data_IF_348549380336
#
_entry.id   IF_348549380336
#
_cell.length_a   1.000
_cell.length_b   1.000
_cell.length_c   1.000
_cell.angle_alpha   90.00
_cell.angle_beta   90.00
_cell.angle_gamma   90.00
#
_symmetry.space_group_name_H-M   'P 1'
#
loop_
_entity.id
_entity.type
_entity.pdbx_description
1 polymer ?
#
# COMPACT_ATOMS: atom_id res chain seq x y z
N UNK A 1 56.14 -53.43 -10.22
CA UNK A 1 55.19 -54.28 -8.86
C UNK A 1 54.01 -53.01 -9.08
N UNK A 2 53.30 -52.44 -9.56
CA UNK A 2 51.95 -51.73 -9.14
C UNK A 2 52.34 -50.38 -10.27
N UNK A 3 51.90 -50.33 -11.34
CA UNK A 3 51.35 -49.02 -11.31
C UNK A 3 49.98 -49.20 -11.73
N UNK A 4 49.09 -48.17 -10.61
CA UNK A 4 47.46 -47.78 -10.45
C UNK A 4 47.54 -46.56 -11.54
N UNK A 5 46.27 -46.74 -12.37
CA UNK A 5 45.91 -45.80 -13.45
C UNK A 5 44.66 -44.87 -12.87
N UNK A 6 44.57 -44.07 -12.36
CA UNK A 6 43.41 -43.33 -11.93
C UNK A 6 42.71 -42.26 -13.00
N UNK A 7 41.55 -42.43 -12.96
CA UNK A 7 40.45 -41.89 -14.59
C UNK A 7 40.60 -40.13 -13.97
N UNK A 8 40.73 -39.56 -14.78
CA UNK A 8 40.49 -38.06 -14.91
C UNK A 8 39.08 -37.85 -14.82
N UNK A 9 38.14 -37.00 -14.32
CA UNK A 9 37.09 -36.32 -14.52
C UNK A 9 36.87 -35.45 -13.50
N UNK A 10 37.21 -34.07 -13.95
CA UNK A 10 37.18 -32.87 -13.37
C UNK A 10 35.68 -32.58 -14.46
N UNK A 11 34.03 -32.39 -13.70
CA UNK A 11 33.45 -31.39 -14.24
C UNK A 11 33.33 -29.87 -14.10
N UNK A 12 33.14 -28.96 -14.86
CA UNK A 12 33.26 -27.83 -14.99
C UNK A 12 32.75 -27.31 -13.73
N UNK A 13 32.83 -26.75 -13.12
CA UNK A 13 32.14 -25.50 -11.86
C UNK A 13 31.60 -24.39 -12.91
N UNK A 14 29.97 -24.55 -12.50
CA UNK A 14 28.94 -23.18 -13.00
C UNK A 14 29.85 -22.16 -12.20
N UNK A 15 30.01 -20.97 -12.74
CA UNK A 15 29.59 -19.43 -11.75
C UNK A 15 28.39 -19.37 -11.05
N UNK A 16 28.56 -19.01 -9.57
CA UNK A 16 27.22 -18.85 -8.95
C UNK A 16 27.18 -17.22 -9.30
N UNK A 17 25.76 -17.14 -10.08
CA UNK A 17 26.04 -15.62 -9.85
C UNK A 17 25.21 -15.08 -8.48
N UNK A 18 25.33 -14.07 -8.34
CA UNK A 18 25.06 -13.16 -6.88
C UNK A 18 23.73 -13.15 -7.13
N UNK A 19 23.35 -13.74 -5.94
CA UNK A 19 21.91 -13.38 -5.76
C UNK A 19 21.56 -11.94 -5.02
N UNK A 20 20.90 -11.15 -6.46
CA UNK A 20 20.94 -10.05 -5.61
C UNK A 20 19.48 -9.82 -4.75
N UNK A 21 19.41 -9.66 -3.71
CA UNK A 21 17.93 -9.84 -3.09
C UNK A 21 17.07 -8.13 -2.85
N UNK A 22 16.96 -8.01 -4.48
CA UNK A 22 15.45 -7.15 -4.31
C UNK A 22 14.63 -6.84 -2.82
N UNK A 23 14.86 -6.24 -2.21
CA UNK A 23 13.99 -5.88 -1.22
C UNK A 23 12.73 -4.33 -1.69
N UNK A 24 11.99 -4.81 -1.58
CA UNK A 24 11.18 -3.96 -1.86
C UNK A 24 11.06 -2.68 -0.85
N UNK A 25 11.92 -1.81 -0.58
CA UNK A 25 12.07 -0.93 0.48
C UNK A 25 10.88 0.29 0.13
N UNK A 26 9.75 -0.27 0.75
CA UNK A 26 8.15 0.75 1.00
C UNK A 26 8.54 1.33 2.50
N UNK A 27 9.88 1.67 2.42
CA UNK A 27 10.20 2.88 3.37
C UNK A 27 10.44 3.94 2.82
N UNK A 28 10.64 3.77 1.28
CA UNK A 28 10.53 5.19 0.43
C UNK A 28 9.08 6.15 0.82
N UNK A 29 9.93 7.26 0.70
CA UNK A 29 8.78 8.18 0.65
C UNK A 29 8.02 8.67 -0.97
N UNK A 30 9.16 8.48 -2.24
CA UNK A 30 9.37 7.98 -3.23
C UNK A 30 8.13 7.43 -3.95
N UNK A 31 7.89 6.61 -4.01
CA UNK A 31 7.30 5.35 -3.92
C UNK A 31 5.97 5.47 -3.25
N UNK A 32 5.97 5.76 -2.12
CA UNK A 32 4.52 5.54 -1.90
C UNK A 32 3.89 6.87 -2.01
N UNK A 33 4.66 8.21 -2.14
CA UNK A 33 4.35 9.97 -2.81
C UNK A 33 3.52 9.49 -4.09
N UNK A 34 4.07 8.59 -4.91
CA UNK A 34 3.40 8.50 -6.23
C UNK A 34 2.08 7.81 -6.24
N UNK A 35 2.25 6.29 -5.41
CA UNK A 35 1.16 5.79 -5.33
C UNK A 35 0.15 6.73 -4.24
N UNK A 36 0.35 7.49 -3.75
CA UNK A 36 -1.04 8.37 -2.95
C UNK A 36 -0.95 9.65 -3.52
N UNK A 37 -0.14 10.30 -4.35
CA UNK A 37 -0.85 11.31 -5.66
C UNK A 37 -1.60 10.84 -6.12
N UNK A 38 -1.33 9.47 -6.70
CA UNK A 38 -2.75 8.74 -7.68
C UNK A 38 -4.31 8.29 -7.18
N UNK A 39 -4.21 8.27 -5.63
CA UNK A 39 -5.57 8.41 -4.76
C UNK A 39 -5.71 9.63 -4.19
N UNK A 40 -5.16 10.75 -3.73
CA UNK A 40 -5.36 11.61 -3.45
C UNK A 40 -6.12 12.97 -4.20
N UNK A 41 -6.22 12.48 -5.52
CA UNK A 41 -6.45 13.48 -6.76
C UNK A 41 -7.47 12.61 -7.51
N UNK A 42 -8.59 12.89 -7.09
CA UNK A 42 -10.03 12.72 -7.86
C UNK A 42 -10.00 14.07 -8.56
N UNK A 43 -9.19 15.24 -7.95
CA UNK A 43 -9.22 15.83 -8.80
C UNK A 43 -8.05 15.59 -10.04
N UNK A 44 -7.03 14.91 -9.99
CA UNK A 44 -5.57 14.88 -10.68
C UNK A 44 -6.57 14.06 -12.03
N UNK A 45 -7.67 12.98 -11.70
CA UNK A 45 -8.85 12.48 -13.14
C UNK A 45 -9.35 13.52 -13.70
N UNK A 46 -8.95 14.59 -13.27
CA UNK A 46 -9.67 15.80 -13.90
C UNK A 46 -8.71 16.34 -14.63
N UNK A 47 -7.17 16.68 -13.97
CA UNK A 47 -6.67 17.55 -14.32
C UNK A 47 -5.49 16.73 -15.87
N UNK A 48 -5.50 15.24 -15.59
CA UNK A 48 -4.38 14.27 -16.32
C UNK A 48 -6.08 14.19 -17.72
N UNK A 49 -7.02 14.71 -17.23
CA UNK A 49 -7.72 14.49 -18.58
C UNK A 49 -8.71 15.93 -18.89
N UNK A 50 -7.95 17.05 -18.65
CA UNK A 50 -7.92 18.15 -18.54
C UNK A 50 -7.91 18.68 -20.39
N UNK A 51 -8.39 19.41 -20.42
CA UNK A 51 -9.05 19.93 -22.00
C UNK A 51 -7.78 20.77 -22.27
N UNK A 52 -7.35 20.18 -23.61
CA UNK A 52 -6.72 21.09 -24.47
C UNK A 52 -8.02 22.00 -24.75
N UNK A 53 -8.17 23.62 -24.15
CA UNK A 53 -8.55 24.31 -25.14
C UNK A 53 -8.11 25.39 -24.33
N UNK A 54 -7.54 26.78 -24.93
CA UNK A 54 -7.70 27.77 -24.67
C UNK A 54 -8.44 28.67 -23.96
N UNK A 55 -7.87 29.98 -23.37
CA UNK A 55 -8.55 31.28 -23.12
C UNK A 55 -8.92 31.13 -21.80
N UNK A 56 -8.25 31.58 -20.38
CA UNK A 56 -8.66 32.08 -18.90
C UNK A 56 -9.05 33.88 -19.30
N UNK A 57 -10.28 34.01 -19.58
CA UNK A 57 -10.77 35.06 -18.65
C UNK A 57 -11.29 34.84 -17.61
N UNK A 58 -11.10 35.84 -16.82
CA UNK A 58 -11.86 36.07 -15.55
C UNK A 58 -12.65 35.73 -14.90
N UNK A 59 -12.03 34.68 -13.42
CA UNK A 59 -13.24 34.20 -12.55
C UNK A 59 -13.38 34.92 -11.15
N UNK A 60 -13.92 35.77 -10.58
CA UNK A 60 -13.81 36.43 -9.16
C UNK A 60 -13.88 34.76 -8.18
N UNK A 61 -12.99 35.35 -7.42
CA UNK A 61 -12.99 34.50 -6.03
C UNK A 61 -14.40 34.47 -5.50
N UNK A 62 -15.15 33.38 -5.22
CA UNK A 62 -16.64 33.07 -4.57
C UNK A 62 -16.25 33.16 -2.90
N UNK A 63 -17.18 34.22 -2.74
CA UNK A 63 -17.51 34.83 -1.18
C UNK A 63 -18.47 33.62 -0.16
N UNK A 64 -17.68 33.81 0.70
CA UNK A 64 -18.44 32.53 2.10
C UNK A 64 -19.51 33.08 2.35
N UNK A 65 -20.50 31.87 1.93
CA UNK A 65 -21.57 31.38 2.62
C UNK A 65 -21.71 31.12 3.63
N UNK A 66 -22.32 32.25 4.84
CA UNK A 66 -22.81 32.01 6.17
C UNK A 66 -23.86 31.50 6.26
N UNK A 67 -24.02 30.38 7.36
CA UNK A 67 -25.03 29.77 7.94
C UNK A 67 -25.18 29.49 9.21
N UNK A 68 -25.24 30.15 10.40
CA UNK A 68 -25.05 29.31 11.90
C UNK A 68 -25.96 28.05 12.03
N UNK A 69 -25.38 27.25 12.83
CA UNK A 69 -25.99 26.50 14.00
C UNK A 69 -24.96 25.52 14.36
N UNK A 70 -23.93 26.26 15.34
CA UNK A 70 -23.13 25.41 15.82
C UNK A 70 -23.53 25.27 17.45
N UNK A 71 -23.97 24.23 18.02
CA UNK A 71 -24.10 23.81 19.63
C UNK A 71 -22.47 23.92 20.04
N UNK A 72 -22.38 24.16 21.29
CA UNK A 72 -21.37 25.06 21.61
C UNK A 72 -20.59 23.58 22.40
N UNK A 73 -19.41 23.05 21.94
CA UNK A 73 -18.36 22.68 22.13
C UNK A 73 -17.57 23.40 23.08
N UNK A 74 -17.64 23.17 24.48
CA UNK A 74 -16.57 23.39 25.40
C UNK A 74 -15.46 23.23 24.98
N UNK A 75 -14.65 24.33 24.72
CA UNK A 75 -12.99 24.29 24.43
C UNK A 75 -12.47 24.11 26.10
N UNK A 76 -11.73 23.39 26.40
CA UNK A 76 -10.91 23.67 27.65
C UNK A 76 -9.29 24.10 26.76
N UNK A 77 -9.21 25.74 27.20
CA UNK A 77 -7.63 26.13 26.78
C UNK A 77 -6.97 25.36 27.57
N UNK A 78 -5.80 24.55 27.44
CA UNK A 78 -4.77 24.29 28.50
C UNK A 78 -3.77 25.15 28.04
N UNK A 79 -3.93 25.93 29.39
CA UNK A 79 -2.33 27.19 29.09
C UNK A 79 -1.26 26.68 29.60
N UNK A 80 0.12 26.70 28.70
CA UNK A 80 0.98 26.34 29.89
C UNK A 80 1.24 26.76 31.20
N UNK A 81 1.06 26.17 32.09
CA UNK A 81 1.51 26.32 33.41
C UNK A 81 2.65 26.06 34.32
N UNK A 82 3.34 27.05 34.63
CA UNK A 82 5.21 27.63 34.96
C UNK A 82 5.24 26.15 35.91
N UNK A 83 6.69 25.83 35.50
CA UNK A 83 7.60 25.15 36.05
C UNK A 83 7.67 25.59 37.87
N UNK A 84 7.19 24.99 38.17
CA UNK A 84 7.48 24.94 39.81
C UNK A 84 8.37 23.25 40.51
N UNK A 85 9.69 23.45 41.00
CA UNK A 85 10.23 22.76 41.46
C UNK A 85 9.47 22.12 42.46
N UNK A 86 9.35 20.65 42.08
CA UNK A 86 8.83 19.65 43.11
C UNK A 86 9.75 18.62 43.84
N UNK A 87 10.47 18.62 44.86
CA UNK A 87 11.51 17.78 45.01
C UNK A 87 11.30 16.36 45.52
N UNK A 88 11.65 15.68 44.41
CA UNK A 88 11.04 14.19 44.43
C UNK A 88 11.49 13.36 45.54
N UNK A 89 11.11 13.24 47.01
CA UNK A 89 11.43 12.32 47.91
C UNK A 89 11.87 11.07 47.23
N UNK A 90 13.31 10.72 47.37
CA UNK A 90 13.65 9.44 46.92
C UNK A 90 13.06 8.19 47.71
N UNK A 91 11.71 7.15 47.48
CA UNK A 91 11.35 6.32 48.07
C UNK A 91 12.35 5.26 47.50
N UNK A 92 13.59 4.72 48.64
CA UNK A 92 14.31 3.64 49.06
C UNK A 92 13.45 2.69 48.72
N UNK A 93 14.35 1.70 47.30
CA UNK A 93 13.67 0.44 47.57
C UNK A 93 14.58 -0.77 48.16
N UNK A 94 13.82 -0.78 49.28
CA UNK A 94 14.69 -1.93 49.91
C UNK A 94 14.77 -3.15 49.52
N UNK A 95 16.01 -3.43 49.47
CA UNK A 95 16.67 -4.79 48.47
C UNK A 95 16.44 -6.05 49.09
N UNK A 96 15.40 -6.16 49.15
CA UNK A 96 15.64 -7.58 49.27
C UNK A 96 15.91 -9.05 48.32
N UNK A 97 17.01 -8.80 49.13
CA UNK A 97 17.45 -10.22 48.71
C UNK A 97 17.20 -11.31 48.54
N UNK A 98 16.13 -11.44 47.53
CA UNK A 98 15.67 -12.49 46.27
C UNK A 98 16.75 -13.16 45.84
N UNK A 99 16.63 -14.92 46.34
CA UNK A 99 18.15 -15.30 45.50
C UNK A 99 17.98 -15.29 43.88
N UNK A 100 19.11 -15.21 43.43
CA UNK A 100 19.21 -15.00 42.06
C UNK A 100 19.19 -16.50 41.56
N UNK A 101 17.82 -16.59 41.11
CA UNK A 101 17.46 -17.58 40.15
C UNK A 101 18.00 -16.93 38.71
N UNK A 102 18.80 -17.47 38.28
CA UNK A 102 19.10 -17.28 36.66
C UNK A 102 17.55 -17.63 35.95
N UNK A 103 17.76 -16.87 35.07
CA UNK A 103 15.75 -16.91 34.23
C UNK A 103 16.50 -18.21 33.41
N UNK A 104 15.41 -19.20 33.48
CA UNK A 104 15.50 -20.13 33.01
C UNK A 104 15.49 -19.59 31.33
N UNK A 105 16.43 -19.98 30.49
CA UNK A 105 16.59 -20.17 29.11
C UNK A 105 15.55 -20.88 28.57
N UNK A 106 14.59 -20.11 28.28
CA UNK A 106 13.62 -21.21 27.10
C UNK A 106 13.78 -21.09 25.82
N UNK A 107 14.11 -22.45 25.25
CA UNK A 107 14.85 -22.57 23.82
C UNK A 107 13.23 -22.72 23.55
N UNK A 108 13.33 -21.94 22.76
CA UNK A 108 12.31 -21.80 21.12
C UNK A 108 12.60 -23.24 20.43
N UNK A 109 11.26 -24.11 20.41
CA UNK A 109 10.82 -25.27 19.88
C UNK A 109 9.84 -25.63 18.73
N UNK A 110 9.70 -24.34 18.05
CA UNK A 110 8.59 -23.83 17.07
C UNK A 110 9.66 -24.62 15.72
N UNK A 111 8.38 -24.71 14.64
CA UNK A 111 9.09 -25.63 13.25
C UNK A 111 9.04 -24.05 12.33
N UNK A 112 9.91 -23.08 12.54
CA UNK A 112 9.45 -22.09 11.56
C UNK A 112 10.07 -22.25 10.36
N UNK A 113 9.40 -21.50 9.22
CA UNK A 113 9.13 -21.53 8.03
C UNK A 113 8.31 -21.22 7.03
N UNK A 114 8.38 -21.20 5.59
CA UNK A 114 6.81 -21.44 4.94
C UNK A 114 6.47 -22.88 5.12
N UNK A 115 5.07 -22.74 5.29
CA UNK A 115 3.92 -23.87 5.60
C UNK A 115 3.21 -24.52 4.47
N UNK A 116 3.22 -23.51 3.41
CA UNK A 116 2.59 -24.06 2.35
C UNK A 116 3.45 -23.82 1.26
N UNK A 117 3.70 -24.87 0.19
CA UNK A 117 4.22 -24.67 -0.82
C UNK A 117 2.89 -24.51 -2.34
N UNK A 118 3.52 -23.50 -3.33
CA UNK A 118 2.75 -23.12 -4.60
C UNK A 118 2.62 -24.50 -5.15
N UNK A 119 2.15 -24.75 -6.01
CA UNK A 119 2.29 -25.76 -7.08
C UNK A 119 3.35 -25.80 -8.00
N UNK A 120 3.85 -24.54 -8.44
CA UNK A 120 4.60 -24.00 -8.99
C UNK A 120 5.62 -23.17 -7.90
N UNK A 121 7.07 -23.44 -8.37
CA UNK A 121 8.28 -22.55 -7.41
C UNK A 121 8.30 -21.18 -8.53
N UNK A 122 7.58 -20.88 -8.86
CA UNK A 122 7.72 -19.18 -9.86
C UNK A 122 7.30 -18.18 -9.05
N UNK A 123 8.26 -16.88 -9.04
CA UNK A 123 7.83 -16.72 -8.29
C UNK A 123 6.51 -15.57 -8.06
N UNK A 124 5.48 -15.83 -9.51
CA UNK A 124 3.88 -15.76 -9.24
C UNK A 124 3.28 -16.58 -8.17
N UNK A 125 3.80 -18.14 -8.57
CA UNK A 125 2.97 -19.07 -7.36
C UNK A 125 3.05 -18.77 -5.65
N UNK A 126 4.43 -17.93 -5.31
CA UNK A 126 4.81 -17.47 -4.35
C UNK A 126 3.55 -16.03 -3.88
N UNK A 127 4.04 -15.28 -4.87
CA UNK A 127 2.81 -14.34 -5.18
C UNK A 127 1.41 -14.68 -4.42
N UNK A 128 1.03 -15.76 -5.01
CA UNK A 128 -0.58 -16.05 -5.06
C UNK A 128 -0.65 -17.09 -3.80
N UNK A 129 0.51 -17.03 -2.68
CA UNK A 129 0.47 -17.80 -1.75
C UNK A 129 -0.22 -16.21 -0.73
N UNK A 130 0.68 -15.20 -1.12
CA UNK A 130 0.01 -14.16 -0.56
C UNK A 130 -1.72 -12.84 -0.65
N UNK A 131 -1.50 -13.14 -2.11
CA UNK A 131 -2.64 -12.78 -3.01
C UNK A 131 -3.22 -13.48 -3.72
N UNK A 132 -4.12 -14.13 -3.32
CA UNK A 132 -4.60 -15.46 -4.16
C UNK A 132 -5.46 -15.13 -5.24
N UNK A 133 -6.24 -16.01 -5.50
CA UNK A 133 -7.11 -15.69 -7.28
C UNK A 133 -8.95 -15.05 -6.75
N UNK A 134 -8.73 -15.39 -5.79
CA UNK A 134 -10.59 -15.23 -4.58
C UNK A 134 -10.20 -13.51 -4.49
N UNK A 135 -9.16 -13.01 -3.76
CA UNK A 135 -8.83 -11.61 -3.72
C UNK A 135 -9.07 -10.73 -5.02
N UNK A 136 -8.20 -11.23 -5.92
CA UNK A 136 -7.97 -10.77 -7.25
C UNK A 136 -9.92 -10.83 -7.78
N UNK A 137 -10.04 -11.87 -7.70
CA UNK A 137 -12.15 -11.82 -8.81
C UNK A 137 -12.39 -10.96 -7.64
N UNK A 138 -12.96 -10.51 -6.63
CA UNK A 138 -12.81 -9.72 -5.63
C UNK A 138 -13.34 -8.04 -6.35
N UNK A 139 -11.84 -8.09 -6.46
CA UNK A 139 -11.25 -6.77 -7.14
C UNK A 139 -11.63 -6.09 -8.14
N UNK A 140 -11.64 -7.43 -9.20
CA UNK A 140 -12.31 -7.47 -10.73
C UNK A 140 -13.75 -6.97 -10.43
N UNK A 141 -14.43 -7.67 -9.80
CA UNK A 141 -15.82 -7.63 -9.27
C UNK A 141 -16.11 -6.26 -9.44
N UNK A 142 -15.68 -5.91 -7.98
CA UNK A 142 -15.93 -4.31 -7.10
C UNK A 142 -15.59 -3.43 -8.13
N UNK A 143 -14.69 -3.43 -9.35
CA UNK A 143 -14.04 -2.49 -9.82
C UNK A 143 -14.93 -2.30 -11.35
N UNK A 144 -15.48 -3.64 -11.59
CA UNK A 144 -16.65 -3.23 -12.95
C UNK A 144 -17.97 -2.63 -12.20
N UNK A 145 -18.50 -3.25 -10.82
CA UNK A 145 -19.55 -2.80 -9.81
C UNK A 145 -19.33 -1.00 -10.14
N UNK A 146 -18.13 -0.83 -9.49
CA UNK A 146 -18.38 0.67 -9.03
C UNK A 146 -18.20 1.49 -10.71
N UNK A 147 -17.35 0.85 -11.85
CA UNK A 147 -17.55 1.06 -12.82
C UNK A 147 -18.79 1.65 -13.95
N UNK A 148 -19.93 0.66 -13.14
CA UNK A 148 -21.18 0.66 -14.05
C UNK A 148 -22.00 1.50 -12.73
N UNK A 149 -21.58 1.82 -11.81
CA UNK A 149 -22.64 2.37 -11.10
C UNK A 149 -22.22 3.71 -11.55
N UNK A 150 -20.92 4.69 -11.21
CA UNK A 150 -20.29 5.80 -11.65
C UNK A 150 -20.80 6.21 -13.07
N UNK A 151 -21.16 5.54 -14.11
CA UNK A 151 -21.31 5.60 -15.23
C UNK A 151 -22.52 5.83 -15.31
N UNK A 152 -23.34 5.35 -14.41
CA UNK A 152 -24.68 5.17 -14.71
C UNK A 152 -25.81 6.57 -14.36
N UNK A 153 -26.15 7.20 -15.30
CA UNK A 153 -26.54 8.45 -15.15
C UNK A 153 -25.69 10.01 -15.57
N UNK A 154 -24.63 9.71 -15.34
CA UNK A 154 -23.63 11.03 -15.81
C UNK A 154 -23.51 11.26 -17.11
N UNK A 155 -24.09 12.63 -17.64
CA UNK A 155 -24.20 12.94 -19.09
C UNK A 155 -22.46 13.58 -19.25
N UNK A 156 -21.31 12.07 -19.47
CA UNK A 156 -20.11 12.34 -19.92
C UNK A 156 -20.10 13.09 -21.34
N UNK A 157 -19.42 14.58 -21.16
CA UNK A 157 -18.96 14.62 -22.31
C UNK A 157 -18.23 13.80 -23.48
N UNK A 158 -18.47 14.15 -24.82
CA UNK A 158 -18.77 13.45 -26.05
C UNK A 158 -16.96 12.77 -26.00
N UNK A 159 -16.03 13.92 -25.55
CA UNK A 159 -14.82 13.48 -25.45
C UNK A 159 -14.09 12.53 -24.04
N UNK A 160 -15.10 12.54 -23.04
CA UNK A 160 -14.98 11.96 -22.04
C UNK A 160 -14.11 10.33 -22.04
N UNK A 161 -13.04 10.29 -21.76
CA UNK A 161 -12.17 8.41 -21.93
C UNK A 161 -13.34 7.72 -21.01
N UNK A 162 -13.83 7.94 -19.88
CA UNK A 162 -14.49 7.14 -19.36
C UNK A 162 -15.64 6.48 -20.05
N UNK A 163 -16.11 6.83 -21.34
CA UNK A 163 -16.41 6.25 -22.17
C UNK A 163 -16.28 4.82 -22.65
N UNK A 164 -15.11 5.00 -22.90
CA UNK A 164 -14.21 4.17 -23.40
C UNK A 164 -13.80 2.64 -22.02
N UNK A 165 -14.76 2.69 -20.84
CA UNK A 165 -14.30 1.81 -20.43
C UNK A 165 -14.98 0.25 -20.63
N UNK A 166 -14.48 -0.45 -20.88
CA UNK A 166 -14.94 -2.22 -20.67
C UNK A 166 -14.09 -2.87 -19.32
N UNK A 167 -15.46 -3.48 -18.94
CA UNK A 167 -15.04 -4.47 -17.90
C UNK A 167 -13.36 -5.15 -17.78
N UNK A 168 -12.78 -4.83 -16.59
CA UNK A 168 -11.64 -5.86 -16.54
C UNK A 168 -12.30 -7.05 -16.46
N UNK A 169 -11.08 -7.88 -16.60
CA UNK A 169 -10.89 -9.27 -16.23
C UNK A 169 -9.70 -9.72 -15.32
N UNK A 170 -10.12 -11.25 -14.75
CA UNK A 170 -8.85 -11.44 -14.03
C UNK A 170 -7.54 -11.69 -14.09
N UNK A 171 -7.04 -11.80 -15.65
CA UNK A 171 -5.91 -11.84 -16.34
C UNK A 171 -5.33 -10.08 -16.41
N UNK A 172 -6.51 -9.46 -17.10
CA UNK A 172 -6.16 -8.36 -16.84
C UNK A 172 -6.11 -7.38 -15.66
N UNK A 173 -5.97 -7.63 -14.78
CA UNK A 173 -5.98 -6.89 -13.53
C UNK A 173 -4.82 -7.69 -12.47
N UNK A 174 -4.46 -8.67 -13.00
CA UNK A 174 -3.39 -9.37 -12.90
C UNK A 174 -2.53 -8.31 -13.51
N UNK A 175 -2.23 -8.59 -15.21
CA UNK A 175 -1.38 -7.73 -15.74
C UNK A 175 -1.30 -6.01 -15.31
N UNK A 176 -2.10 -5.61 -14.57
CA UNK A 176 -2.27 -4.11 -14.12
C UNK A 176 -1.17 -4.38 -13.06
N UNK A 177 -1.80 -4.90 -12.11
CA UNK A 177 -0.59 -5.31 -10.71
C UNK A 177 0.37 -5.62 -10.98
N UNK A 178 0.68 -6.32 -11.83
CA UNK A 178 1.88 -6.82 -12.30
C UNK A 178 3.09 -5.51 -13.01
N UNK A 179 2.21 -4.25 -13.64
CA UNK A 179 2.64 -3.29 -13.81
C UNK A 179 3.26 -2.24 -12.76
N UNK A 180 2.22 -2.21 -11.82
CA UNK A 180 2.50 -1.19 -10.37
C UNK A 180 3.77 -2.13 -9.60
N UNK A 181 3.84 -3.31 -9.58
CA UNK A 181 4.60 -3.73 -9.06
C UNK A 181 6.59 -3.68 -9.70
N UNK A 182 6.38 -4.23 -11.29
CA UNK A 182 7.33 -3.33 -12.28
C UNK A 182 7.70 -1.64 -11.84
N UNK A 183 6.47 -1.11 -11.62
CA UNK A 183 7.04 0.79 -11.43
C UNK A 183 7.62 0.54 -10.23
N UNK A 184 6.93 -0.28 -9.36
CA UNK A 184 8.27 0.02 -7.77
C UNK A 184 9.86 -0.49 -8.02
N UNK A 185 10.08 -0.63 -9.39
CA UNK A 185 11.76 -1.07 -9.72
C UNK A 185 12.55 -0.29 -10.45
N UNK A 186 11.23 0.46 -11.31
CA UNK A 186 12.01 1.69 -12.54
C UNK A 186 11.52 3.27 -11.80
N UNK A 187 10.88 3.38 -10.78
CA UNK A 187 10.51 4.66 -10.24
C UNK A 187 10.62 5.64 -10.80
N UNK A 188 9.58 6.13 -12.02
CA UNK A 188 9.47 7.01 -12.78
C UNK A 188 7.80 7.80 -12.80
N UNK A 189 7.84 9.20 -12.93
CA UNK A 189 6.41 9.90 -12.94
C UNK A 189 5.35 8.87 -14.33
N UNK A 190 3.86 9.05 -13.44
CA UNK A 190 3.34 8.02 -14.14
C UNK A 190 3.27 7.92 -16.20
N UNK A 191 3.66 9.49 -16.34
CA UNK A 191 3.47 9.65 -17.56
C UNK A 191 4.44 9.31 -18.71
N UNK A 192 5.86 9.08 -17.76
CA UNK A 192 7.02 8.63 -18.02
C UNK A 192 7.10 6.90 -18.50
N UNK A 193 5.82 6.36 -17.69
CA UNK A 193 5.98 4.93 -17.99
C UNK A 193 5.67 4.59 -19.65
N UNK A 194 5.07 5.31 -20.23
CA UNK A 194 4.71 5.18 -21.53
C UNK A 194 5.51 6.46 -22.54
N UNK A 195 6.16 7.05 -21.94
CA UNK A 195 7.01 7.75 -22.84
C UNK A 195 7.37 7.32 -24.15
N UNK A 196 7.57 8.12 -24.96
CA UNK A 196 8.75 7.42 -26.29
C UNK A 196 9.81 8.27 -26.14
N UNK A 197 9.90 8.90 -25.56
CA UNK A 197 11.25 9.89 -25.26
C UNK A 197 12.33 9.43 -24.83
N UNK A 198 13.47 9.38 -26.11
CA UNK A 198 14.55 8.58 -25.64
C UNK A 198 15.40 8.34 -24.00
N UNK A 199 15.19 9.30 -23.01
CA UNK A 199 15.70 9.17 -22.00
C UNK A 199 14.60 8.37 -21.26
N UNK A 200 13.19 8.12 -21.38
CA UNK A 200 12.61 7.35 -20.70
C UNK A 200 11.86 6.16 -21.58
N UNK A 201 12.45 5.56 -22.70
CA UNK A 201 11.77 5.05 -23.42
C UNK A 201 11.75 3.66 -22.45
N UNK A 202 10.66 3.33 -22.25
CA UNK A 202 10.83 1.99 -21.18
C UNK A 202 9.54 1.01 -22.43
N UNK A 203 10.15 0.34 -23.28
CA UNK A 203 8.83 -0.67 -24.16
C UNK A 203 8.49 -1.27 -23.40
N UNK A 204 8.76 -2.06 -22.34
CA UNK A 204 7.97 -2.84 -21.72
C UNK A 204 6.62 -2.30 -21.34
N UNK A 205 6.59 -1.23 -20.73
CA UNK A 205 4.90 -0.49 -20.09
C UNK A 205 4.06 -0.63 -21.57
N UNK A 206 4.45 -0.04 -22.64
CA UNK A 206 3.77 0.46 -23.55
C UNK A 206 3.60 -0.97 -23.99
N UNK A 207 4.33 -2.16 -24.16
CA UNK A 207 4.22 -3.03 -24.85
C UNK A 207 3.15 -4.66 -24.20
N UNK A 208 2.42 -4.42 -22.76
CA UNK A 208 1.98 -4.84 -21.82
C UNK A 208 0.85 -4.55 -21.50
N UNK A 209 0.45 -2.97 -21.51
CA UNK A 209 -1.00 -2.36 -21.78
C UNK A 209 -0.55 -0.76 -22.33
N UNK A 210 -2.30 -0.40 -22.60
CA UNK A 210 -2.32 0.97 -22.96
C UNK A 210 -2.02 1.83 -22.11
N UNK A 211 -1.02 3.02 -21.76
CA UNK A 211 -1.59 3.99 -20.83
C UNK A 211 -3.05 4.81 -20.50
N UNK A 212 -3.53 4.50 -21.20
CA UNK A 212 -5.21 5.29 -21.19
C UNK A 212 -5.94 4.11 -20.53
N UNK A 213 -6.00 2.55 -20.63
CA UNK A 213 -6.33 1.51 -20.00
C UNK A 213 -5.72 1.72 -18.79
N UNK A 214 -4.59 1.91 -18.58
CA UNK A 214 -4.20 1.95 -17.04
C UNK A 214 -4.56 2.75 -15.94
N UNK A 215 -4.65 4.22 -16.68
CA UNK A 215 -5.29 5.35 -15.97
C UNK A 215 -6.66 4.98 -15.74
N UNK A 216 -7.31 4.27 -16.85
CA UNK A 216 -9.08 4.12 -16.72
C UNK A 216 -9.09 2.63 -15.74
N UNK A 217 -8.13 1.77 -15.57
CA UNK A 217 -8.48 0.95 -14.68
C UNK A 217 -8.12 1.72 -13.16
N UNK A 218 -6.80 2.31 -13.00
CA UNK A 218 -6.83 3.27 -12.00
C UNK A 218 -7.89 3.79 -11.37
N UNK A 219 -8.10 4.73 -12.35
CA UNK A 219 -9.84 5.52 -11.98
C UNK A 219 -10.35 5.04 -11.20
N UNK A 220 -10.99 3.52 -11.12
CA UNK A 220 -12.20 2.70 -11.42
C UNK A 220 -11.90 1.52 -10.19
N UNK A 221 -10.66 1.65 -9.80
CA UNK A 221 -9.98 0.37 -8.68
C UNK A 221 -10.81 0.29 -7.15
N UNK A 222 -11.40 -0.79 -7.24
CA UNK A 222 -12.44 -0.60 -6.26
C UNK A 222 -12.33 -1.83 -5.73
N UNK A 223 -12.25 -2.30 -4.35
CA UNK A 223 -12.27 -3.74 -3.21
C UNK A 223 -13.31 -3.78 -2.62
N UNK A 224 -14.25 -3.05 -2.50
CA UNK A 224 -15.55 -3.09 -1.64
C UNK A 224 -16.82 -2.21 -2.47
N UNK A 225 -17.92 -3.19 -2.22
CA UNK A 225 -18.99 -2.41 -2.52
C UNK A 225 -19.60 -1.16 -1.31
N UNK A 226 -19.52 0.42 -1.86
CA UNK A 226 -19.61 0.85 -1.40
C UNK A 226 -21.03 1.33 -0.70
N UNK A 227 -22.25 0.70 -0.96
CA UNK A 227 -23.59 0.54 -0.51
C UNK A 227 -23.64 -0.33 1.10
N UNK A 228 -22.24 -1.18 0.70
CA UNK A 228 -22.19 -2.17 1.99
C UNK A 228 -21.77 -1.25 3.53
N UNK A 229 -21.03 -0.13 3.36
CA UNK A 229 -20.87 0.42 4.63
C UNK A 229 -21.82 1.07 5.11
N UNK A 230 -21.70 0.49 6.16
CA UNK A 230 -22.83 1.28 7.31
C UNK A 230 -22.77 2.87 7.78
N UNK A 231 -23.52 3.49 8.17
CA UNK A 231 -23.94 5.02 8.10
C UNK A 231 -22.74 5.09 9.40
N UNK A 232 -22.03 6.55 9.31
CA UNK A 232 -21.11 6.74 10.26
C UNK A 232 -21.88 7.22 11.57
N UNK A 233 -22.72 7.04 11.90
CA UNK A 233 -23.03 7.04 13.34
C UNK A 233 -23.65 5.88 13.61
N UNK A 234 -23.35 4.72 12.70
CA UNK A 234 -23.64 3.41 13.34
C UNK A 234 -22.33 3.02 14.14
N UNK A 235 -22.69 2.30 15.16
CA UNK A 235 -21.73 1.55 15.96
C UNK A 235 -20.77 0.66 15.33
N UNK A 236 -21.12 0.13 14.19
CA UNK A 236 -20.78 -0.66 13.00
C UNK A 236 -19.59 -0.22 12.27
N UNK A 237 -19.74 1.10 11.95
CA UNK A 237 -18.80 2.07 10.72
C UNK A 237 -17.86 1.32 11.53
N UNK A 238 -16.86 1.12 9.47
CA UNK A 238 -15.75 1.01 9.51
C UNK A 238 -14.84 2.14 9.10
N UNK A 239 -14.03 2.76 9.53
CA UNK A 239 -13.17 3.80 8.65
C UNK A 239 -12.36 3.25 7.47
N UNK A 240 -11.68 2.31 7.90
CA UNK A 240 -11.10 1.32 6.77
C UNK A 240 -11.81 0.12 5.76
N UNK A 241 -13.13 0.49 5.86
CA UNK A 241 -14.12 -0.58 4.89
C UNK A 241 -13.75 -1.25 3.86
N UNK A 242 -13.22 -0.02 2.52
CA UNK A 242 -13.04 -0.17 1.47
C UNK A 242 -11.94 -1.10 1.20
N UNK A 243 -11.11 -1.35 2.30
CA UNK A 243 -9.77 -2.48 1.91
C UNK A 243 -10.20 -3.15 3.12
N UNK A 244 -11.05 -3.30 4.29
CA UNK A 244 -11.15 -4.63 5.98
C UNK A 244 -11.31 -5.68 4.49
N UNK A 245 -11.87 -5.98 4.11
CA UNK A 245 -12.19 -7.63 3.29
C UNK A 245 -10.66 -7.91 2.87
N UNK A 246 -10.23 -7.24 1.73
CA UNK A 246 -8.88 -6.98 1.49
C UNK A 246 -7.59 -7.49 2.26
N UNK A 247 -7.56 -6.72 3.02
CA UNK A 247 -6.52 -6.59 4.28
C UNK A 247 -6.86 -7.80 5.52
N UNK A 248 -8.23 -8.28 5.77
CA UNK A 248 -8.38 -9.15 6.53
C UNK A 248 -8.10 -10.63 5.78
N UNK A 249 -8.10 -10.75 4.53
CA UNK A 249 -7.78 -11.72 3.70
C UNK A 249 -5.89 -11.99 3.56
N UNK A 250 -5.41 -10.86 3.42
CA UNK A 250 -4.02 -10.91 3.76
C UNK A 250 -3.90 -11.44 4.43
N UNK A 251 -4.14 -11.03 5.96
CA UNK A 251 -3.50 -11.26 7.63
C UNK A 251 -4.12 -13.19 7.89
N UNK A 252 -4.62 -13.30 6.99
CA UNK A 252 -5.12 -14.79 6.73
C UNK A 252 -4.14 -15.24 6.03
N UNK A 253 -3.57 -14.92 4.95
CA UNK A 253 -2.99 -15.92 3.90
C UNK A 253 -1.62 -15.93 4.37
N UNK A 254 -0.52 -14.39 5.44
CA UNK A 254 0.52 -14.62 5.32
C UNK A 254 1.06 -15.32 6.85
N UNK A 255 -0.67 -15.66 8.11
CA UNK A 255 -0.73 -16.62 8.82
C UNK A 255 -0.52 -18.11 8.35
N UNK A 256 -1.10 -17.75 7.26
CA UNK A 256 -1.19 -18.85 6.74
C UNK A 256 -0.08 -19.68 6.06
N UNK A 257 0.54 -19.15 5.08
CA UNK A 257 2.10 -19.16 4.86
C UNK A 257 3.75 -18.95 5.17
N UNK A 258 3.27 -18.68 6.50
CA UNK A 258 4.72 -18.76 7.26
C UNK A 258 4.48 -18.73 8.57
N UNK A 259 5.26 -19.63 9.30
CA UNK A 259 5.56 -19.72 10.78
C UNK A 259 7.00 -18.95 11.10
N UNK A 260 6.75 -17.63 12.08
CA UNK A 260 8.06 -17.06 12.64
C UNK A 260 8.69 -17.77 13.34
N UNK A 261 10.00 -17.27 13.21
CA UNK A 261 10.76 -17.40 14.11
C UNK A 261 10.94 -17.37 15.52
N UNK A 262 11.92 -17.64 16.96
CA UNK A 262 11.76 -17.50 18.34
C UNK A 262 12.44 -16.08 18.00
N UNK A 263 12.77 -15.32 17.12
CA UNK A 263 12.52 -13.62 17.22
C UNK A 263 11.54 -13.39 16.58
N UNK A 264 10.68 -12.15 16.89
CA UNK A 264 10.28 -11.54 16.08
C UNK A 264 10.33 -9.50 17.08
N UNK A 265 10.43 -8.50 15.39
CA UNK A 265 10.06 -7.63 15.88
C UNK A 265 9.15 -7.17 15.74
N UNK A 266 8.85 -6.45 16.18
CA UNK A 266 7.07 -5.63 16.22
C UNK A 266 7.82 -3.90 16.17
N UNK A 267 7.27 -3.47 15.52
CA UNK A 267 7.56 -1.83 14.85
C UNK A 267 6.17 -1.22 14.02
N UNK A 268 6.01 -0.08 14.54
CA UNK A 268 5.33 0.57 13.76
C UNK A 268 6.09 0.76 12.52
N UNK A 269 4.97 1.21 11.29
CA UNK A 269 5.23 1.82 10.07
C UNK A 269 4.52 2.45 9.51
N UNK A 270 4.59 3.82 8.99
CA UNK A 270 4.34 4.98 8.59
C UNK A 270 4.42 4.98 6.89
N UNK A 271 2.45 5.12 6.62
CA UNK A 271 2.62 4.81 5.07
C UNK A 271 2.18 6.57 4.73
N UNK A 272 3.02 7.42 3.99
CA UNK A 272 2.84 8.73 3.95
C UNK A 272 1.07 8.92 3.24
N UNK A 273 0.37 10.00 3.71
CA UNK A 273 -0.18 10.38 3.10
C UNK A 273 -0.61 11.44 3.48
N UNK A 274 -1.42 12.78 2.59
CA UNK A 274 -1.53 13.81 2.96
C UNK A 274 -2.84 14.39 2.97
N UNK A 275 -3.88 13.63 1.89
CA UNK A 275 -5.21 13.65 1.90
C UNK A 275 -6.32 13.70 3.11
N UNK A 276 -7.45 14.18 2.74
CA UNK A 276 -8.04 14.20 4.09
C UNK A 276 -8.52 12.88 4.30
N UNK A 277 -8.59 12.43 5.81
CA UNK A 277 -8.72 11.08 6.45
C UNK A 277 -8.66 11.04 7.76
N UNK A 278 -9.69 10.46 8.33
CA UNK A 278 -9.74 10.39 9.50
C UNK A 278 -9.47 10.23 10.59
N UNK A 279 -8.24 8.68 10.22
CA UNK A 279 -6.99 8.71 11.28
C UNK A 279 -5.70 8.59 10.54
N UNK A 280 -5.90 10.31 9.68
CA UNK A 280 -4.23 10.57 9.77
C UNK A 280 -3.49 11.01 10.89
N UNK A 281 -2.55 10.51 11.16
CA UNK A 281 -1.44 11.08 12.18
C UNK A 281 -0.77 11.76 11.38
N UNK A 282 -0.18 12.69 12.50
CA UNK A 282 1.27 13.31 12.65
C UNK A 282 2.38 13.20 13.57
N UNK A 283 3.42 12.47 12.93
CA UNK A 283 4.71 12.12 13.56
C UNK A 283 5.66 13.21 13.03
N UNK A 284 6.32 14.00 14.11
CA UNK A 284 7.26 15.29 14.07
C UNK A 284 8.55 14.50 13.33
N UNK A 285 8.71 12.87 14.31
CA UNK A 285 10.49 12.04 14.09
C UNK A 285 10.30 11.97 12.60
N UNK A 286 9.20 11.71 12.14
CA UNK A 286 9.28 10.51 10.51
C UNK A 286 9.45 11.59 9.54
N UNK A 287 9.87 10.99 8.34
CA UNK A 287 10.24 11.99 7.07
C UNK A 287 9.13 12.17 6.51
N UNK A 288 7.87 11.86 6.39
CA UNK A 288 6.95 12.48 6.44
C UNK A 288 6.14 12.29 7.67
N UNK A 289 6.33 13.78 7.52
CA UNK A 289 5.01 14.09 8.98
C UNK A 289 4.01 13.53 9.38
N UNK A 290 3.06 13.83 7.96
CA UNK A 290 1.52 12.65 7.93
C UNK A 290 1.64 11.82 7.33
N UNK A 291 0.73 10.70 7.57
CA UNK A 291 0.47 9.27 7.26
C UNK A 291 -0.38 8.84 7.95
N UNK A 292 -0.84 7.28 7.67
CA UNK A 292 -1.47 6.50 7.58
C UNK A 292 -0.19 5.52 8.98
N UNK A 293 -0.85 5.28 10.37
CA UNK A 293 -0.26 4.65 11.00
C UNK A 293 -0.62 2.69 10.91
N UNK A 294 0.48 2.28 10.67
CA UNK A 294 0.40 0.85 10.61
C UNK A 294 0.86 0.25 11.53
N UNK A 295 0.56 -1.35 12.12
CA UNK A 295 1.14 -2.07 13.21
C UNK A 295 1.10 -3.09 13.06
#
# INVERSE_FOLDING_TARGET
>A
MESSEYPSTSAPVQPVLPTVQVFLDLSDPSTLRQLTNISEEQGVVAELFGNQDSDIEDIEEPVPIRNNSVLPVHRDRLTPEDDSDEEHEEETVEEGRRGVTTPEELHFTGNSGVTEQPEDLSPLGFLKLMIDDDMIENIVQETNHYAAESLRGEALTPKSRFKKWVDVTIQEMWTFFGLIIAMGLVINDIEEYWSSHPLYDLPFFRSIMRRDRFLLILSFLHLADNKEQPPRESENFDPIFKIRKFVTKLQENFKRAYIPGARVAIDEAMMAWRGPLAFRVYNPDKPSKFGIKIF
#
